data_IF_708481416549
#
_entry.id   IF_708481416549
#
_cell.length_a   1.000
_cell.length_b   1.000
_cell.length_c   1.000
_cell.angle_alpha   90.00
_cell.angle_beta   90.00
_cell.angle_gamma   90.00
#
_symmetry.space_group_name_H-M   'P 1'
#
loop_
_entity.id
_entity.type
_entity.pdbx_description
1 polymer ?
#
# COMPACT_ATOMS: atom_id res chain seq x y z
N UNK A 1 48.40 -31.55 -49.42
CA UNK A 1 46.82 -31.48 -48.91
C UNK A 1 47.26 -32.69 -47.67
N UNK A 2 46.44 -32.48 -46.90
CA UNK A 2 46.40 -33.31 -45.20
C UNK A 2 47.63 -33.23 -44.42
N UNK A 3 47.36 -32.14 -43.10
CA UNK A 3 47.91 -31.96 -42.42
C UNK A 3 47.12 -32.27 -41.40
N UNK A 4 46.23 -32.49 -40.86
CA UNK A 4 45.71 -32.47 -39.88
C UNK A 4 45.17 -33.94 -39.52
N UNK A 5 46.18 -34.96 -38.51
CA UNK A 5 45.79 -36.14 -37.99
C UNK A 5 47.20 -35.77 -36.84
N UNK A 6 47.62 -35.24 -36.07
CA UNK A 6 47.97 -35.64 -34.59
C UNK A 6 47.72 -34.52 -33.10
N UNK A 7 46.88 -34.00 -33.28
CA UNK A 7 46.27 -32.99 -32.14
C UNK A 7 44.76 -33.21 -31.65
N UNK A 8 44.38 -34.46 -31.77
CA UNK A 8 43.02 -34.35 -31.28
C UNK A 8 42.92 -34.82 -30.05
N UNK A 9 43.69 -35.62 -29.36
CA UNK A 9 43.21 -36.23 -27.55
C UNK A 9 43.29 -34.88 -26.93
N UNK A 10 43.99 -33.90 -27.00
CA UNK A 10 44.13 -32.83 -25.70
C UNK A 10 42.81 -31.81 -26.46
N UNK A 11 42.33 -31.58 -27.04
CA UNK A 11 41.40 -30.47 -27.62
C UNK A 11 39.70 -31.22 -26.81
N UNK A 12 39.83 -32.46 -26.82
CA UNK A 12 38.63 -32.77 -26.56
C UNK A 12 38.68 -33.22 -25.32
N UNK A 13 40.22 -33.32 -24.65
CA UNK A 13 40.11 -33.28 -22.99
C UNK A 13 39.79 -31.84 -22.24
N UNK A 14 40.34 -31.06 -23.35
CA UNK A 14 40.05 -29.48 -22.16
C UNK A 14 38.77 -29.21 -22.83
N UNK A 15 37.86 -29.33 -24.08
CA UNK A 15 36.24 -29.10 -24.29
C UNK A 15 35.69 -29.91 -23.25
N UNK A 16 36.19 -31.03 -22.93
CA UNK A 16 35.02 -31.88 -21.72
C UNK A 16 35.17 -31.05 -19.95
N UNK A 17 36.97 -30.79 -20.22
CA UNK A 17 36.94 -30.25 -18.73
C UNK A 17 36.19 -28.90 -18.56
N UNK A 18 36.19 -28.32 -19.83
CA UNK A 18 35.86 -26.77 -19.53
C UNK A 18 33.69 -26.81 -19.52
N UNK A 19 33.71 -28.15 -19.99
CA UNK A 19 32.29 -28.64 -20.08
C UNK A 19 31.68 -29.27 -19.19
N UNK A 20 32.44 -30.00 -18.33
CA UNK A 20 32.44 -30.16 -16.57
C UNK A 20 32.50 -28.72 -15.87
N UNK A 21 33.57 -27.96 -15.60
CA UNK A 21 33.57 -26.99 -15.24
C UNK A 21 32.33 -25.64 -15.45
N UNK A 22 31.73 -25.67 -16.51
CA UNK A 22 30.27 -25.00 -16.14
C UNK A 22 29.18 -25.94 -15.53
N UNK A 23 29.17 -27.20 -15.92
CA UNK A 23 27.87 -27.83 -15.89
C UNK A 23 28.11 -27.71 -14.07
N UNK A 24 29.31 -27.65 -13.54
CA UNK A 24 29.80 -27.65 -11.87
C UNK A 24 29.23 -26.32 -11.47
N UNK A 25 29.61 -25.38 -12.02
CA UNK A 25 29.73 -23.93 -11.60
C UNK A 25 27.93 -23.62 -11.96
N UNK A 26 27.10 -24.02 -12.57
CA UNK A 26 25.66 -24.05 -12.95
C UNK A 26 24.85 -24.79 -12.34
N UNK A 27 25.73 -26.26 -11.56
CA UNK A 27 25.03 -27.39 -10.27
C UNK A 27 25.33 -26.38 -9.34
N UNK A 28 26.49 -25.48 -8.49
CA UNK A 28 26.84 -24.93 -7.37
C UNK A 28 25.86 -23.60 -7.29
N UNK A 29 25.54 -23.18 -8.55
CA UNK A 29 24.60 -21.82 -8.85
C UNK A 29 23.19 -22.20 -8.33
N UNK A 30 22.66 -23.32 -8.86
CA UNK A 30 21.81 -23.96 -8.58
C UNK A 30 21.59 -24.60 -7.46
N UNK A 31 22.68 -25.32 -6.56
CA UNK A 31 22.48 -25.44 -5.48
C UNK A 31 22.40 -24.14 -4.54
N UNK A 32 23.36 -23.67 -4.50
CA UNK A 32 23.09 -21.50 -3.85
C UNK A 32 22.11 -20.89 -4.08
N UNK A 33 21.10 -21.13 -5.27
CA UNK A 33 19.52 -20.83 -5.38
C UNK A 33 18.98 -21.31 -4.60
N UNK A 34 18.69 -22.91 -4.61
CA UNK A 34 18.30 -23.89 -4.00
C UNK A 34 18.39 -24.15 -2.27
N UNK A 35 19.66 -23.68 -1.96
CA UNK A 35 20.02 -23.56 -0.04
C UNK A 35 19.28 -22.32 0.01
N UNK A 36 19.00 -21.02 -0.96
CA UNK A 36 18.56 -19.67 -0.24
C UNK A 36 17.18 -19.70 -0.52
N UNK A 37 16.40 -20.81 -1.58
CA UNK A 37 14.71 -20.74 -1.76
C UNK A 37 14.42 -21.18 -0.38
N UNK A 38 14.38 -22.35 0.21
CA UNK A 38 13.50 -22.97 1.64
C UNK A 38 13.41 -21.71 2.60
N UNK A 39 14.60 -21.07 2.91
CA UNK A 39 14.66 -20.11 4.07
C UNK A 39 13.65 -19.00 3.61
N UNK A 40 13.86 -18.58 2.60
CA UNK A 40 12.83 -17.48 2.23
C UNK A 40 11.47 -17.71 2.43
N UNK A 41 11.03 -18.89 1.62
CA UNK A 41 9.92 -18.78 1.77
C UNK A 41 8.96 -19.40 3.58
N UNK A 42 9.53 -19.45 4.21
CA UNK A 42 9.12 -20.02 5.29
C UNK A 42 9.13 -18.83 6.25
N UNK A 43 9.77 -17.72 6.19
CA UNK A 43 9.64 -16.18 6.63
C UNK A 43 9.02 -15.52 5.71
N UNK A 44 8.41 -16.12 4.51
CA UNK A 44 7.76 -15.00 3.67
C UNK A 44 6.27 -15.92 3.81
N UNK A 45 6.44 -16.92 4.39
CA UNK A 45 4.54 -17.64 4.44
C UNK A 45 4.47 -17.65 5.90
N UNK A 46 5.12 -17.07 6.73
CA UNK A 46 4.87 -16.31 8.53
C UNK A 46 4.42 -15.78 8.07
N UNK A 47 4.60 -14.05 7.45
CA UNK A 47 4.59 -13.17 7.17
C UNK A 47 2.80 -12.80 6.92
N UNK A 48 2.47 -13.88 6.10
CA UNK A 48 1.17 -13.60 5.68
C UNK A 48 0.32 -13.68 7.08
N UNK A 49 0.24 -12.74 7.75
CA UNK A 49 -0.95 -12.44 8.76
C UNK A 49 -2.96 -12.76 8.10
N UNK A 50 -2.66 -14.10 7.88
CA UNK A 50 -3.95 -14.25 7.71
C UNK A 50 -5.04 -13.18 8.66
N UNK A 51 -6.37 -12.34 8.29
CA UNK A 51 -6.86 -11.85 8.79
C UNK A 51 -7.56 -12.70 10.02
N UNK A 52 -7.55 -12.81 11.09
CA UNK A 52 -8.19 -13.19 12.10
C UNK A 52 -9.18 -12.73 11.76
N UNK A 53 -10.36 -13.67 11.69
CA UNK A 53 -12.06 -13.92 11.33
C UNK A 53 -12.23 -13.27 12.38
N UNK A 54 -12.91 -11.99 12.19
CA UNK A 54 -13.83 -10.60 13.29
C UNK A 54 -15.09 -11.17 13.84
N UNK A 55 -14.99 -11.84 15.21
CA UNK A 55 -16.19 -12.31 15.96
C UNK A 55 -17.14 -11.01 16.05
N UNK A 56 -17.63 -10.58 14.53
CA UNK A 56 -18.85 -9.65 14.27
C UNK A 56 -19.69 -10.28 13.26
N UNK A 57 -20.44 -9.55 13.55
CA UNK A 57 -22.15 -9.93 13.01
C UNK A 57 -22.23 -8.85 12.17
N UNK A 58 -21.96 -8.44 10.84
CA UNK A 58 -22.48 -7.96 9.89
C UNK A 58 -23.98 -7.57 9.89
N UNK A 59 -25.27 -7.09 9.37
CA UNK A 59 -26.11 -7.12 8.97
C UNK A 59 -26.52 -6.20 7.42
N UNK A 60 -27.43 -6.92 6.65
CA UNK A 60 -28.48 -6.23 5.89
C UNK A 60 -29.09 -5.35 6.57
N UNK A 61 -29.16 -4.21 5.55
CA UNK A 61 -30.19 -3.20 6.52
C UNK A 61 -31.19 -2.97 5.30
N UNK A 62 -31.09 -3.31 4.10
CA UNK A 62 -32.13 -3.44 3.15
C UNK A 62 -32.79 -5.05 2.90
N UNK A 63 -34.04 -5.12 2.35
CA UNK A 63 -34.47 -6.58 1.93
C UNK A 63 -34.33 -6.98 0.70
N UNK A 64 -33.77 -6.09 -0.06
CA UNK A 64 -33.34 -6.22 -1.55
C UNK A 64 -31.66 -6.50 -1.39
N UNK A 65 -30.87 -6.36 -0.44
CA UNK A 65 -29.59 -6.79 -0.50
C UNK A 65 -28.95 -5.65 -1.17
N UNK A 66 -29.27 -4.39 -1.20
CA UNK A 66 -28.06 -3.23 -1.31
C UNK A 66 -27.44 -3.14 -0.19
N UNK A 67 -27.97 -2.24 0.83
CA UNK A 67 -26.88 -1.94 1.96
C UNK A 67 -26.34 -3.31 3.29
N UNK A 68 -25.66 -2.50 4.02
CA UNK A 68 -25.32 -3.47 4.59
C UNK A 68 -23.95 -2.74 5.93
N UNK A 69 -24.65 -2.93 6.82
CA UNK A 69 -23.71 -2.38 8.17
C UNK A 69 -22.87 -3.16 8.56
N UNK A 70 -21.77 -3.37 9.48
CA UNK A 70 -20.69 -3.48 10.08
C UNK A 70 -20.41 -2.94 11.43
N UNK A 71 -19.42 -2.76 11.92
CA UNK A 71 -18.99 -2.18 13.30
C UNK A 71 -18.35 -0.54 12.33
N UNK A 72 -17.33 -0.86 11.72
CA UNK A 72 -16.35 -0.43 11.00
C UNK A 72 -16.80 0.76 9.61
N UNK A 73 -18.07 0.16 8.43
CA UNK A 73 -18.48 0.06 7.74
C UNK A 73 -19.39 -0.10 7.37
N UNK A 74 -20.30 1.01 6.16
CA UNK A 74 -21.36 1.06 5.65
C UNK A 74 -21.60 0.75 4.01
N UNK A 75 -21.69 -0.94 3.62
CA UNK A 75 -21.68 -1.45 2.39
C UNK A 75 -22.63 -1.04 1.18
N UNK A 76 -22.50 -0.30 0.35
CA UNK A 76 -23.78 -0.20 -0.44
C UNK A 76 -23.53 -0.72 -2.20
N UNK A 77 -23.92 -1.45 -2.15
CA UNK A 77 -24.26 -1.98 -3.46
C UNK A 77 -25.07 -0.73 -4.67
N UNK A 78 -24.58 -0.44 -5.31
CA UNK A 78 -25.34 0.30 -6.54
C UNK A 78 -26.34 -0.40 -7.17
N UNK A 79 -27.63 0.29 -7.57
CA UNK A 79 -28.82 -0.20 -8.09
C UNK A 79 -28.13 -1.10 -9.22
N UNK A 80 -27.24 -0.95 -10.20
CA UNK A 80 -26.79 -1.40 -11.60
C UNK A 80 -26.43 -2.49 -11.17
N UNK A 81 -25.46 -3.11 -9.50
CA UNK A 81 -24.99 -4.28 -9.44
C UNK A 81 -25.75 -5.46 -9.94
N UNK A 82 -27.53 -5.10 -9.61
CA UNK A 82 -28.34 -5.87 -9.95
C UNK A 82 -28.22 -6.69 -11.34
N UNK A 83 -27.61 -5.99 -12.32
CA UNK A 83 -27.50 -6.52 -13.79
C UNK A 83 -26.43 -7.23 -13.90
N UNK A 84 -25.26 -7.56 -13.03
CA UNK A 84 -24.31 -8.69 -12.87
C UNK A 84 -24.45 -9.68 -12.34
N UNK A 85 -24.13 -10.73 -13.27
CA UNK A 85 -23.74 -12.39 -12.72
C UNK A 85 -23.79 -12.45 -11.23
N UNK A 86 -24.59 -13.58 -10.90
CA UNK A 86 -23.97 -13.65 -9.13
C UNK A 86 -24.29 -12.65 -8.08
N UNK A 87 -25.25 -11.36 -8.54
CA UNK A 87 -25.54 -10.30 -7.76
C UNK A 87 -27.04 -10.34 -8.26
N UNK A 88 -27.87 -11.16 -9.34
CA UNK A 88 -29.03 -11.13 -9.73
C UNK A 88 -30.16 -11.11 -8.78
N UNK A 89 -29.94 -12.36 -7.81
CA UNK A 89 -30.80 -12.66 -6.55
C UNK A 89 -30.42 -11.78 -5.35
N UNK A 90 -31.32 -11.55 -4.34
CA UNK A 90 -31.40 -11.01 -2.64
C UNK A 90 -30.72 -12.08 -2.32
N UNK A 91 -30.89 -13.24 -2.56
CA UNK A 91 -29.87 -14.18 -1.47
C UNK A 91 -28.26 -14.12 -1.53
N UNK A 92 -28.41 -14.04 -3.01
CA UNK A 92 -26.51 -13.73 -3.82
C UNK A 92 -25.90 -12.47 -3.16
N UNK A 93 -26.65 -11.55 -3.06
CA UNK A 93 -26.23 -10.32 -2.82
C UNK A 93 -26.21 -10.23 -1.39
N UNK A 94 -26.72 -11.03 -0.52
CA UNK A 94 -26.92 -10.53 0.61
C UNK A 94 -26.01 -11.62 1.40
N UNK A 95 -25.40 -13.22 0.73
CA UNK A 95 -24.43 -13.70 1.03
C UNK A 95 -23.48 -12.87 0.98
N UNK A 96 -22.97 -12.41 -0.25
CA UNK A 96 -22.04 -11.61 -0.55
C UNK A 96 -21.70 -10.44 -0.08
N UNK A 97 -22.63 -9.79 0.76
CA UNK A 97 -22.00 -8.23 1.10
C UNK A 97 -21.66 -8.35 2.94
N UNK A 98 -22.24 -9.65 3.72
CA UNK A 98 -22.07 -9.99 4.43
C UNK A 98 -20.83 -10.68 4.90
N UNK A 99 -20.42 -11.46 3.90
CA UNK A 99 -19.09 -11.85 3.36
C UNK A 99 -17.90 -11.01 3.06
N UNK A 100 -18.07 -10.21 2.51
CA UNK A 100 -17.04 -9.11 2.10
C UNK A 100 -16.74 -8.26 3.65
N UNK A 101 -18.20 -7.81 4.10
CA UNK A 101 -18.03 -6.89 5.30
C UNK A 101 -16.96 -7.71 6.42
N UNK A 102 -16.79 -9.31 6.78
CA UNK A 102 -16.25 -9.90 7.53
C UNK A 102 -15.21 -9.85 6.91
N UNK A 103 -14.33 -9.93 6.19
CA UNK A 103 -13.34 -9.82 5.32
C UNK A 103 -12.95 -8.29 5.82
N UNK A 104 -13.50 -7.02 5.25
CA UNK A 104 -12.93 -5.68 5.66
C UNK A 104 -12.97 -5.66 6.89
N UNK A 105 -13.37 -5.98 7.40
CA UNK A 105 -13.32 -5.97 9.39
C UNK A 105 -12.17 -6.54 9.69
N UNK A 106 -11.53 -7.93 9.26
CA UNK A 106 -10.56 -8.37 9.53
C UNK A 106 -9.26 -7.56 8.91
N UNK A 107 -9.64 -7.01 8.07
CA UNK A 107 -8.85 -5.72 6.98
C UNK A 107 -8.21 -4.43 8.44
N UNK A 108 -9.60 -3.90 8.69
CA UNK A 108 -9.73 -2.92 9.64
C UNK A 108 -8.80 -3.51 10.37
N UNK A 109 -9.04 -4.03 11.80
CA UNK A 109 -8.00 -4.49 12.85
C UNK A 109 -6.72 -5.07 12.37
N UNK A 110 -6.40 -5.53 11.10
CA UNK A 110 -4.92 -5.55 11.17
C UNK A 110 -4.00 -4.25 10.36
N UNK A 111 -4.71 -3.05 10.01
CA UNK A 111 -4.67 -1.96 9.51
C UNK A 111 -4.37 -0.97 10.49
N UNK A 112 -5.43 -1.37 11.57
CA UNK A 112 -5.11 -0.21 13.38
C UNK A 112 -3.65 -0.79 13.64
N UNK A 113 -3.61 -1.89 13.23
CA UNK A 113 -2.17 -2.49 14.44
C UNK A 113 -0.65 -2.10 13.78
N UNK A 114 -1.29 -1.29 12.67
CA UNK A 114 0.08 -0.88 11.75
C UNK A 114 0.09 0.95 12.44
N UNK A 115 -1.19 0.86 12.15
CA UNK A 115 -1.05 2.70 12.17
C UNK A 115 -1.69 3.07 13.68
N UNK A 116 -2.22 2.33 14.44
CA UNK A 116 -2.22 2.63 16.23
C UNK A 116 -3.44 3.54 16.05
N UNK A 117 -4.33 4.26 15.09
CA UNK A 117 -5.81 4.72 15.33
C UNK A 117 -6.71 4.09 14.78
N UNK A 118 -7.90 4.36 15.61
CA UNK A 118 -9.10 4.10 14.55
C UNK A 118 -9.82 5.40 13.79
N UNK A 119 -10.63 4.88 12.97
CA UNK A 119 -11.52 5.91 12.00
C UNK A 119 -12.46 6.27 12.94
N UNK A 120 -12.91 7.36 13.48
CA UNK A 120 -13.97 8.24 14.29
C UNK A 120 -15.26 8.03 13.64
N UNK A 121 -15.40 7.75 11.96
CA UNK A 121 -16.86 7.64 11.43
C UNK A 121 -16.70 6.33 10.79
N UNK A 122 -17.82 5.66 10.70
CA UNK A 122 -17.94 4.52 9.66
C UNK A 122 -17.75 4.53 8.16
N UNK A 123 -16.38 4.01 7.58
CA UNK A 123 -15.96 4.42 6.22
C UNK A 123 -17.12 3.64 5.50
N UNK A 124 -17.82 3.93 4.55
CA UNK A 124 -19.21 4.16 3.54
C UNK A 124 -18.01 3.59 2.20
N UNK A 125 -18.59 2.65 2.01
CA UNK A 125 -18.11 1.40 0.86
C UNK A 125 -18.76 1.24 -0.33
N UNK A 126 -18.79 1.87 -1.45
CA UNK A 126 -19.55 2.08 -2.48
C UNK A 126 -19.54 1.35 -4.28
N UNK A 127 -20.04 -0.02 -4.15
CA UNK A 127 -19.70 -0.86 -5.25
C UNK A 127 -20.89 -0.87 -6.57
N UNK A 128 -19.55 -0.53 -7.72
CA UNK A 128 -20.46 -0.31 -8.58
C UNK A 128 -20.43 -1.36 -9.77
N UNK A 129 -21.42 -1.44 -10.68
CA UNK A 129 -21.19 -2.19 -11.79
C UNK A 129 -19.70 -1.37 -13.01
N UNK A 130 -19.47 -0.48 -13.08
CA UNK A 130 -18.36 0.13 -13.60
C UNK A 130 -18.33 1.66 -12.85
N UNK A 131 -17.20 1.94 -12.86
CA UNK A 131 -16.77 2.90 -11.99
C UNK A 131 -16.11 3.77 -12.94
N UNK A 132 -16.59 4.93 -13.39
CA UNK A 132 -15.74 5.70 -14.52
C UNK A 132 -15.98 4.94 -15.69
N UNK A 133 -16.46 4.37 -15.88
CA UNK A 133 -16.78 3.41 -17.52
C UNK A 133 -15.85 2.17 -16.92
N UNK A 134 -14.94 1.74 -16.34
CA UNK A 134 -14.37 0.73 -16.03
C UNK A 134 -15.03 -0.17 -14.66
N UNK A 135 -14.58 -1.81 -14.82
CA UNK A 135 -15.22 -2.38 -13.51
C UNK A 135 -14.18 -2.69 -12.85
N UNK A 136 -12.73 -2.14 -13.13
CA UNK A 136 -11.65 -2.21 -12.67
C UNK A 136 -10.73 -1.00 -12.00
N UNK A 137 -11.67 0.16 -11.77
CA UNK A 137 -11.20 1.35 -11.06
C UNK A 137 -11.70 1.26 -9.93
N UNK A 138 -11.07 1.84 -9.09
CA UNK A 138 -11.36 2.01 -8.02
C UNK A 138 -10.48 3.82 -7.24
N UNK A 139 -11.38 4.05 -6.07
CA UNK A 139 -10.68 5.31 -5.39
C UNK A 139 -11.25 5.52 -4.29
N UNK A 140 -10.63 5.97 -3.27
CA UNK A 140 -10.83 6.49 -2.07
C UNK A 140 -10.68 7.84 -2.17
N UNK A 141 -12.26 8.66 -1.47
CA UNK A 141 -12.15 10.04 -1.68
C UNK A 141 -12.70 10.72 0.44
N UNK A 142 -12.36 11.59 0.31
CA UNK A 142 -12.78 11.71 1.80
C UNK A 142 -13.47 13.50 1.71
N UNK A 143 -14.54 13.39 2.13
CA UNK A 143 -14.60 15.22 2.63
C UNK A 143 -15.31 15.22 3.71
N UNK A 144 -15.17 16.92 4.00
CA UNK A 144 -15.45 17.64 5.35
C UNK A 144 -17.10 17.76 5.33
N UNK A 145 -17.52 17.29 6.03
CA UNK A 145 -18.90 18.04 6.69
C UNK A 145 -19.10 18.44 8.23
N UNK A 146 -20.23 18.37 8.26
CA UNK A 146 -20.44 18.93 9.76
C UNK A 146 -21.57 17.99 10.34
N UNK A 147 -21.89 17.61 11.17
CA UNK A 147 -22.73 16.66 11.96
C UNK A 147 -23.22 16.77 13.11
N UNK A 148 -24.46 17.22 13.59
CA UNK A 148 -25.12 17.64 14.77
C UNK A 148 -25.18 16.40 15.34
N UNK A 149 -23.88 16.53 16.82
CA UNK A 149 -24.78 15.56 17.66
C UNK A 149 -24.94 16.65 18.93
N UNK A 150 -25.75 16.08 19.80
CA UNK A 150 -25.89 16.65 21.25
C UNK A 150 -26.46 17.95 20.78
N UNK A 151 -27.71 18.33 19.82
CA UNK A 151 -27.49 19.96 19.72
C UNK A 151 -26.18 20.84 19.27
N UNK A 152 -24.99 20.50 19.17
CA UNK A 152 -23.67 20.88 18.95
C UNK A 152 -23.25 20.56 17.54
N UNK A 153 -22.39 21.57 16.37
CA UNK A 153 -21.59 21.17 15.16
C UNK A 153 -20.72 20.52 15.92
N UNK A 154 -19.96 19.33 15.16
CA UNK A 154 -18.84 18.72 15.20
C UNK A 154 -18.33 18.41 13.52
N UNK A 155 -17.33 18.67 13.51
CA UNK A 155 -16.75 18.44 12.46
C UNK A 155 -17.12 16.74 12.03
N UNK A 156 -17.44 16.42 11.02
CA UNK A 156 -17.38 15.16 10.21
C UNK A 156 -16.46 14.91 9.03
N UNK A 157 -15.68 13.81 8.90
CA UNK A 157 -15.14 13.57 8.08
C UNK A 157 -15.86 11.90 7.51
N UNK A 158 -16.23 12.49 6.38
CA UNK A 158 -17.30 11.32 5.46
C UNK A 158 -15.94 10.74 4.51
N UNK A 159 -15.31 9.46 4.51
CA UNK A 159 -14.26 8.72 3.97
C UNK A 159 -15.63 7.91 3.22
N UNK A 160 -15.79 8.35 1.87
CA UNK A 160 -15.86 6.71 1.08
C UNK A 160 -15.20 6.20 -0.29
N UNK A 161 -15.24 5.01 -0.46
CA UNK A 161 -14.22 4.56 -1.14
C UNK A 161 -15.19 3.61 -2.10
N UNK A 162 -14.96 3.76 -3.02
CA UNK A 162 -15.15 3.44 -4.52
C UNK A 162 -14.95 2.40 -5.37
N UNK A 163 -15.02 1.85 -5.57
CA UNK A 163 -14.97 0.06 -6.58
C UNK A 163 -15.95 -0.26 -7.62
N UNK A 164 -15.52 -0.27 -8.50
CA UNK A 164 -16.14 -1.29 -9.70
C UNK A 164 -15.92 -2.95 -9.70
N UNK A 165 -16.94 -3.43 -9.61
CA UNK A 165 -17.01 -4.97 -9.33
C UNK A 165 -16.35 -5.74 -9.48
N UNK A 166 -14.79 -5.76 -10.30
CA UNK A 166 -13.85 -6.67 -10.74
C UNK A 166 -12.37 -5.89 -9.42
N UNK A 167 -12.57 -4.62 -9.27
CA UNK A 167 -11.55 -3.88 -8.13
C UNK A 167 -12.28 -4.42 -7.30
N UNK A 168 -13.51 -4.51 -6.79
CA UNK A 168 -14.30 -4.93 -5.49
C UNK A 168 -13.49 -6.78 -5.31
N UNK A 169 -13.43 -6.89 -6.23
CA UNK A 169 -12.98 -8.77 -6.03
C UNK A 169 -12.25 -9.20 -5.09
N UNK A 170 -10.98 -8.36 -5.72
CA UNK A 170 -9.59 -8.39 -5.59
C UNK A 170 -9.36 -8.17 -4.26
N UNK A 171 -9.00 -8.74 -3.52
CA UNK A 171 -8.49 -8.72 -1.89
C UNK A 171 -7.66 -7.40 -2.20
N UNK A 172 -6.57 -8.16 -2.79
CA UNK A 172 -5.40 -6.97 -2.95
C UNK A 172 -5.66 -5.09 -3.30
N UNK A 173 -7.00 -5.21 -4.04
CA UNK A 173 -7.04 -3.80 -4.21
C UNK A 173 -8.28 -3.08 -3.14
N UNK A 174 -8.90 -4.14 -2.49
CA UNK A 174 -9.94 -3.61 -1.25
C UNK A 174 -8.67 -3.20 -0.40
N UNK A 175 -7.78 -3.83 0.21
CA UNK A 175 -6.63 -3.76 0.96
C UNK A 175 -6.31 -2.35 0.67
N UNK A 176 -5.90 -2.11 -0.95
CA UNK A 176 -5.14 -0.73 -0.62
C UNK A 176 -5.79 0.10 -0.64
N UNK A 177 -7.14 0.35 -1.16
CA UNK A 177 -8.06 1.26 -1.05
C UNK A 177 -8.23 1.73 -0.18
N UNK A 178 -8.87 0.45 1.05
CA UNK A 178 -9.33 0.68 2.32
C UNK A 178 -7.64 1.08 3.52
N UNK A 179 -6.80 0.47 3.15
CA UNK A 179 -5.72 1.74 3.40
C UNK A 179 -5.66 3.04 3.65
N UNK A 180 -5.85 3.59 2.39
CA UNK A 180 -6.47 5.24 1.97
C UNK A 180 -7.89 5.87 3.07
N UNK A 181 -8.42 5.35 3.67
CA UNK A 181 -9.65 5.47 4.63
C UNK A 181 -8.61 5.81 5.87
N UNK A 182 -7.46 5.46 5.96
CA UNK A 182 -6.58 5.56 7.33
C UNK A 182 -5.59 6.99 6.69
N UNK A 183 -5.07 6.69 5.82
CA UNK A 183 -3.95 7.99 5.38
C UNK A 183 -4.45 8.92 4.55
N UNK A 184 -5.53 9.09 4.80
CA UNK A 184 -6.31 10.35 3.88
C UNK A 184 -6.74 11.42 4.41
N UNK A 185 -6.59 11.21 6.13
CA UNK A 185 -7.09 11.97 7.27
C UNK A 185 -5.84 12.68 7.55
N UNK A 186 -4.62 12.53 6.98
CA UNK A 186 -3.38 12.88 7.32
C UNK A 186 -2.62 14.16 6.49
N UNK A 187 -3.25 14.48 5.36
CA UNK A 187 -3.07 15.00 4.65
C UNK A 187 -1.52 14.77 3.31
N UNK A 188 -0.93 12.98 3.67
CA UNK A 188 0.19 13.14 3.24
C UNK A 188 0.78 13.17 1.76
N UNK A 189 2.04 13.18 1.64
CA UNK A 189 2.09 13.44 0.11
C UNK A 189 2.00 12.19 0.03
N UNK A 190 1.27 12.13 -1.69
CA UNK A 190 1.18 11.03 -2.03
C UNK A 190 1.88 9.80 -2.21
N UNK A 191 3.34 9.86 -2.28
CA UNK A 191 4.01 8.96 -2.14
C UNK A 191 4.22 7.88 -0.95
N UNK A 192 3.49 9.11 -0.05
CA UNK A 192 4.05 8.30 1.19
C UNK A 192 2.80 7.22 1.27
N UNK A 193 1.46 8.15 1.06
CA UNK A 193 -0.12 7.29 1.01
C UNK A 193 -0.23 6.31 0.31
N UNK A 194 0.39 6.06 -0.66
CA UNK A 194 0.32 5.25 -1.78
C UNK A 194 1.29 4.12 -1.82
N UNK A 195 2.61 4.50 -0.58
CA UNK A 195 3.70 3.56 -0.41
C UNK A 195 3.29 2.61 0.42
N UNK A 196 2.27 3.44 1.64
CA UNK A 196 1.93 2.58 2.49
C UNK A 196 0.63 1.44 2.34
N UNK A 197 0.11 2.02 1.01
CA UNK A 197 -1.37 1.27 0.67
C UNK A 197 -0.82 -0.25 -0.20
N UNK A 198 0.72 0.10 -0.74
CA UNK A 198 1.36 -0.78 -1.62
C UNK A 198 1.81 -2.03 -0.41
N UNK A 199 2.14 -1.25 0.06
CA UNK A 199 2.57 -1.86 1.75
C UNK A 199 1.49 -3.17 2.29
N UNK A 200 0.83 -3.00 2.66
CA UNK A 200 -0.44 -3.20 3.00
C UNK A 200 -1.31 -4.67 2.27
N UNK A 201 -1.26 -3.46 0.87
CA UNK A 201 -1.32 -4.25 -0.53
C UNK A 201 -0.61 -5.75 -0.72
N UNK A 202 0.75 -4.99 -0.69
CA UNK A 202 1.41 -6.39 -1.03
C UNK A 202 2.01 -7.87 -0.22
N UNK A 203 2.24 -7.07 1.01
CA UNK A 203 2.96 -7.82 2.54
C UNK A 203 1.57 -8.75 3.21
N UNK A 204 0.08 -8.39 3.12
CA UNK A 204 -0.91 -8.62 3.70
C UNK A 204 -1.71 -9.18 3.01
N UNK A 205 -2.11 -8.60 1.53
CA UNK A 205 -3.30 -8.97 0.71
C UNK A 205 -3.14 -9.90 -0.51
N UNK A 206 -1.35 -10.22 0.04
CA UNK A 206 -0.82 -11.06 -1.37
C UNK A 206 -0.76 -10.63 -2.74
N UNK A 207 -0.68 -9.78 -3.03
CA UNK A 207 -1.09 -8.19 -4.06
C UNK A 207 0.38 -8.61 -4.81
N UNK A 208 0.49 -9.38 -6.00
CA UNK A 208 1.82 -9.50 -7.16
C UNK A 208 2.48 -8.21 -6.84
N UNK A 209 2.33 -7.32 -6.70
CA UNK A 209 4.06 -6.18 -6.88
C UNK A 209 4.58 -6.17 -6.11
N UNK A 210 5.00 -7.17 -5.35
CA UNK A 210 5.98 -7.47 -4.70
C UNK A 210 6.86 -8.63 -5.22
N UNK A 211 6.51 -9.03 -6.19
CA UNK A 211 7.34 -10.28 -7.00
C UNK A 211 7.80 -9.39 -8.12
N UNK A 212 7.01 -8.28 -8.35
CA UNK A 212 8.53 -7.59 -9.46
C UNK A 212 9.34 -6.02 -8.93
N UNK A 213 9.15 -5.85 -7.87
CA UNK A 213 9.48 -4.67 -6.79
C UNK A 213 11.00 -5.47 -6.37
N UNK A 214 12.05 -5.65 -6.88
CA UNK A 214 13.18 -5.35 -5.71
C UNK A 214 12.91 -3.87 -5.38
N UNK A 215 13.18 -3.90 -3.78
CA UNK A 215 13.36 -2.86 -2.95
C UNK A 215 14.44 -2.09 -3.77
N UNK A 216 13.92 -1.23 -4.12
CA UNK A 216 15.17 -0.06 -5.15
C UNK A 216 15.20 1.21 -4.25
N UNK A 217 15.85 1.76 -4.43
CA UNK A 217 15.64 3.34 -3.37
C UNK A 217 16.65 4.28 -4.32
N UNK A 218 17.21 3.89 -5.45
CA UNK A 218 17.48 4.60 -6.46
C UNK A 218 16.63 5.60 -7.19
N UNK A 219 16.16 7.00 -7.21
CA UNK A 219 14.95 7.41 -7.58
C UNK A 219 14.45 7.19 -9.17
N UNK A 220 13.37 7.14 -9.24
CA UNK A 220 12.81 7.15 -10.64
C UNK A 220 13.17 7.76 -11.49
N UNK A 221 13.37 9.17 -10.92
CA UNK A 221 13.99 10.31 -12.27
C UNK A 221 14.58 11.64 -11.10
N UNK A 222 14.96 12.69 -11.54
CA UNK A 222 14.53 13.71 -10.96
C UNK A 222 14.23 14.85 -11.94
N UNK A 223 13.49 16.28 -10.94
CA UNK A 223 13.52 17.39 -11.78
C UNK A 223 14.74 17.84 -12.58
N UNK A 224 14.49 19.06 -13.15
CA UNK A 224 15.33 20.30 -13.70
C UNK A 224 16.37 20.58 -12.79
N UNK A 225 15.58 20.58 -11.08
CA UNK A 225 16.33 21.07 -9.71
C UNK A 225 17.50 20.25 -9.23
N UNK A 226 17.22 18.83 -9.77
CA UNK A 226 18.29 17.88 -9.29
C UNK A 226 17.32 17.30 -8.35
N UNK A 227 15.73 17.72 -8.05
CA UNK A 227 14.79 16.78 -6.94
C UNK A 227 14.39 16.06 -7.47
N UNK A 228 14.16 14.79 -6.30
CA UNK A 228 12.98 13.91 -6.71
C UNK A 228 11.68 14.27 -6.76
N UNK A 229 11.96 13.33 -8.46
CA UNK A 229 10.36 13.26 -8.74
C UNK A 229 8.77 13.14 -8.12
N UNK A 230 9.13 12.07 -7.43
CA UNK A 230 8.06 11.65 -6.19
C UNK A 230 7.22 12.62 -5.67
N UNK A 231 8.18 13.77 -5.31
CA UNK A 231 7.61 14.93 -4.37
C UNK A 231 6.60 15.59 -5.39
N UNK A 232 6.59 15.41 -6.53
CA UNK A 232 5.56 16.50 -7.03
C UNK A 232 4.72 15.67 -7.36
N UNK A 233 4.72 13.67 -7.28
CA UNK A 233 3.74 13.30 -7.34
C UNK A 233 2.12 13.60 -6.68
N UNK A 234 1.03 13.76 -7.54
CA UNK A 234 -0.59 13.70 -6.99
C UNK A 234 -1.19 12.84 -7.05
N UNK A 235 -0.59 11.29 -7.19
CA UNK A 235 -1.48 9.71 -7.09
C UNK A 235 -1.74 9.69 -8.50
N UNK A 236 -3.37 8.85 -8.04
CA UNK A 236 -3.83 8.68 -9.78
C UNK A 236 -4.50 9.43 -10.39
N UNK A 237 -3.34 10.12 -11.59
CA UNK A 237 -4.02 11.22 -12.77
C UNK A 237 -3.62 11.97 -12.98
N UNK A 238 -1.94 11.98 -12.14
CA UNK A 238 -0.95 13.27 -12.42
C UNK A 238 -0.29 13.16 -13.76
N UNK A 239 0.40 13.53 -14.12
CA UNK A 239 1.49 13.49 -15.09
C UNK A 239 2.66 13.28 -14.53
N UNK A 240 2.98 12.51 -13.84
CA UNK A 240 4.25 11.77 -13.91
C UNK A 240 4.14 10.45 -15.06
N UNK A 241 4.12 10.94 -16.23
CA UNK A 241 3.68 9.88 -17.47
C UNK A 241 5.09 8.95 -17.86
N UNK A 242 4.50 7.45 -17.78
CA UNK A 242 5.56 6.38 -18.64
C UNK A 242 5.71 5.70 -17.46
N UNK A 243 5.64 5.74 -15.87
CA UNK A 243 6.10 4.90 -14.95
C UNK A 243 5.36 4.54 -13.83
N UNK A 244 3.76 4.51 -13.60
CA UNK A 244 3.12 4.13 -12.71
C UNK A 244 3.71 3.36 -11.82
N UNK A 245 3.65 1.95 -12.37
CA UNK A 245 4.16 1.10 -11.21
C UNK A 245 5.38 1.31 -11.03
N UNK A 246 6.83 1.59 -11.40
CA UNK A 246 8.16 2.38 -11.00
C UNK A 246 7.34 3.03 -9.73
N UNK A 247 6.31 4.30 -10.14
CA UNK A 247 6.50 5.03 -9.17
C UNK A 247 5.72 4.73 -7.68
N UNK A 248 4.81 3.57 -8.06
CA UNK A 248 4.78 2.43 -7.12
C UNK A 248 4.65 2.23 -6.50
N UNK A 249 5.98 1.05 -6.66
CA UNK A 249 7.39 0.19 -6.32
C UNK A 249 8.02 1.22 -5.69
N UNK A 250 8.55 2.41 -6.17
CA UNK A 250 9.48 3.11 -5.65
C UNK A 250 9.02 3.41 -4.54
N UNK A 251 7.81 4.44 -4.67
CA UNK A 251 7.25 4.48 -3.38
C UNK A 251 7.06 3.36 -1.98
N UNK A 252 6.76 2.29 -2.36
CA UNK A 252 6.96 0.89 -1.13
C UNK A 252 8.54 0.74 -1.12
N UNK A 253 9.46 0.58 -2.00
CA UNK A 253 10.64 0.21 -1.41
C UNK A 253 11.36 1.52 -0.21
N UNK A 254 10.67 2.82 -0.22
CA UNK A 254 11.08 3.63 0.57
C UNK A 254 10.69 3.45 2.27
N UNK A 255 9.09 2.99 1.81
CA UNK A 255 7.87 2.91 2.90
C UNK A 255 8.22 1.52 3.64
N UNK A 256 8.99 0.59 2.83
CA UNK A 256 9.17 -0.80 3.48
C UNK A 256 11.04 -0.77 4.49
N UNK A 257 11.63 -0.01 2.91
CA UNK A 257 12.91 0.45 4.16
C UNK A 257 12.86 0.98 5.29
N UNK A 258 11.99 1.90 5.55
CA UNK A 258 11.42 2.65 6.90
C UNK A 258 11.33 1.78 8.03
N UNK A 259 10.24 0.81 7.55
CA UNK A 259 10.00 -0.02 8.92
C UNK A 259 10.78 -1.19 8.98
N UNK A 260 11.73 -1.50 8.02
CA UNK A 260 12.61 -2.59 7.78
C UNK A 260 13.67 -1.81 8.95
N UNK A 261 13.97 -0.79 8.86
CA UNK A 261 15.00 -0.04 9.51
C UNK A 261 14.66 -0.05 11.51
N UNK A 262 13.15 0.36 11.28
CA UNK A 262 12.65 0.66 13.11
C UNK A 262 12.05 0.40 13.07
N UNK A 263 11.64 -1.11 12.68
CA UNK A 263 10.63 -1.89 12.87
C UNK A 263 9.39 -2.01 12.99
N UNK A 264 8.64 -3.03 13.38
CA UNK A 264 6.84 -2.83 12.93
C UNK A 264 5.72 -1.87 13.63
N UNK A 265 6.28 -1.13 14.46
CA UNK A 265 5.98 -0.16 15.48
C UNK A 265 6.05 1.29 14.98
N UNK A 266 7.08 1.40 13.43
CA UNK A 266 7.22 2.44 13.34
C UNK A 266 6.39 3.62 12.68
N UNK A 267 5.24 3.11 12.32
CA UNK A 267 4.03 3.68 11.48
C UNK A 267 3.68 4.21 12.73
N UNK A 268 2.96 3.33 13.60
CA UNK A 268 2.11 3.27 14.88
C UNK A 268 2.92 4.88 15.64
N UNK A 269 3.92 4.67 15.68
CA UNK A 269 4.65 6.04 16.48
C UNK A 269 4.46 7.62 15.47
N UNK A 270 4.56 7.34 14.28
CA UNK A 270 4.59 8.44 13.19
C UNK A 270 3.47 9.08 13.38
N UNK A 271 2.18 7.65 13.30
CA UNK A 271 0.67 8.51 13.09
C UNK A 271 0.64 8.79 14.58
N UNK A 272 0.99 8.36 15.97
CA UNK A 272 0.42 9.18 17.38
C UNK A 272 0.92 10.48 17.46
N UNK A 273 2.33 10.70 16.83
CA UNK A 273 2.84 11.72 16.51
C UNK A 273 1.98 13.06 15.92
N UNK A 274 1.72 12.77 14.84
CA UNK A 274 0.88 13.48 13.73
C UNK A 274 -0.52 13.87 14.72
N UNK A 275 -1.18 12.59 15.32
CA UNK A 275 -2.59 12.91 15.93
C UNK A 275 -2.00 13.74 17.70
N UNK A 276 -0.79 13.76 18.19
CA UNK A 276 -1.01 14.41 19.46
C UNK A 276 -0.17 15.96 18.53
N UNK A 277 0.29 16.40 18.14
CA UNK A 277 0.43 17.60 17.06
C UNK A 277 -0.86 18.38 16.36
N UNK A 278 -2.11 17.41 16.44
CA UNK A 278 -3.33 17.83 15.69
C UNK A 278 -3.33 18.06 14.40
N UNK A 279 -2.02 17.28 13.42
CA UNK A 279 -2.34 17.34 12.08
C UNK A 279 -3.26 16.69 11.38
N UNK A 280 -4.29 15.62 11.98
CA UNK A 280 -5.33 15.28 11.72
C UNK A 280 -6.34 16.17 10.92
N UNK A 281 -6.65 15.74 9.69
CA UNK A 281 -7.71 16.94 8.73
C UNK A 281 -7.61 18.13 8.72
N UNK A 282 -6.31 18.72 8.99
CA UNK A 282 -5.67 19.86 7.79
C UNK A 282 -5.67 20.20 6.68
N UNK A 283 -6.21 21.24 6.37
CA UNK A 283 -6.35 21.63 5.27
C UNK A 283 -4.69 21.64 4.31
N UNK A 284 -4.59 20.69 3.33
CA UNK A 284 -3.40 20.96 2.43
C UNK A 284 -2.29 19.90 2.74
N UNK A 285 -1.47 19.78 1.17
CA UNK A 285 -0.64 18.58 1.70
C UNK A 285 0.61 19.21 2.66
N UNK A 286 1.20 18.26 3.68
CA UNK A 286 1.79 18.75 4.23
C UNK A 286 3.32 18.69 3.85
N UNK A 287 4.90 19.54 3.79
CA UNK A 287 5.74 19.70 3.14
C UNK A 287 6.70 18.54 3.51
N UNK A 288 7.15 17.92 2.35
CA UNK A 288 8.42 16.75 2.94
C UNK A 288 9.20 17.08 4.26
N UNK A 289 9.55 18.15 4.47
CA UNK A 289 10.38 18.44 5.83
C UNK A 289 9.53 18.69 6.84
N UNK A 290 8.31 18.36 7.14
CA UNK A 290 7.15 18.49 8.26
C UNK A 290 6.98 16.42 8.56
N UNK A 291 6.89 16.02 7.18
CA UNK A 291 7.07 15.07 7.23
C UNK A 291 8.14 13.88 7.99
N UNK A 292 9.02 14.22 7.26
CA UNK A 292 10.98 13.45 7.86
C UNK A 292 10.84 14.13 8.82
N UNK A 293 10.42 15.51 9.53
CA UNK A 293 10.50 15.39 11.17
C UNK A 293 9.98 14.57 11.86
N UNK A 294 8.21 14.20 11.84
CA UNK A 294 7.80 13.10 12.20
C UNK A 294 8.42 11.64 12.22
N UNK A 295 9.01 11.67 10.84
CA UNK A 295 9.34 9.67 10.88
C UNK A 295 11.04 10.00 11.20
N UNK A 296 11.65 11.15 11.62
CA UNK A 296 12.73 10.98 12.70
C UNK A 296 12.45 11.02 14.30
N UNK A 297 11.44 12.35 14.59
CA UNK A 297 10.96 10.85 15.72
C UNK A 297 10.64 10.28 16.11
N UNK A 298 9.96 9.37 15.09
CA UNK A 298 9.05 8.03 15.45
C UNK A 298 10.51 7.01 15.21
N UNK A 299 11.37 7.26 14.32
CA UNK A 299 12.69 6.43 14.38
C UNK A 299 13.68 6.50 15.04
N UNK A 300 13.74 7.44 16.10
CA UNK A 300 14.27 8.10 17.30
C UNK A 300 15.74 8.68 16.70
N UNK A 301 15.78 8.84 15.36
CA UNK A 301 17.32 9.83 15.00
C UNK A 301 16.98 10.59 13.70
N UNK A 302 18.01 11.49 13.35
CA UNK A 302 17.48 12.16 11.82
C UNK A 302 17.47 11.61 10.80
N UNK A 303 16.75 11.30 10.24
CA UNK A 303 16.53 10.86 8.98
C UNK A 303 16.63 11.54 7.27
N UNK A 304 16.92 13.12 7.76
CA UNK A 304 16.92 14.12 6.60
C UNK A 304 18.54 13.15 5.95
N UNK A 305 19.67 13.11 6.32
CA UNK A 305 20.63 12.72 5.72
C UNK A 305 19.98 11.50 4.61
N UNK A 306 18.98 10.68 4.96
CA UNK A 306 18.80 9.28 4.59
C UNK A 306 17.91 10.00 3.39
N UNK A 307 16.68 11.04 4.01
CA UNK A 307 15.86 11.51 2.41
C UNK A 307 16.68 12.15 1.27
N UNK A 308 17.96 12.95 2.37
CA UNK A 308 18.71 13.61 0.85
C UNK A 308 19.68 12.96 -0.17
N UNK A 309 19.85 11.84 0.42
CA UNK A 309 20.19 10.55 -0.44
C UNK A 309 19.52 10.12 -1.79
N UNK A 310 18.53 10.54 -1.10
CA UNK A 310 16.97 10.13 -2.09
C UNK A 310 16.72 11.11 -2.59
N UNK A 311 17.11 12.34 -2.65
CA UNK A 311 17.41 13.68 -3.32
C UNK A 311 15.93 14.35 -3.17
N UNK A 312 15.08 14.00 -1.74
CA UNK A 312 14.44 14.50 -0.65
C UNK A 312 14.97 16.02 -1.03
N UNK A 313 13.95 17.49 -1.49
CA UNK A 313 14.37 18.37 -0.77
C UNK A 313 13.87 18.51 0.65
N UNK A 314 15.05 18.29 1.62
CA UNK A 314 14.20 18.17 2.96
C UNK A 314 15.84 19.04 3.44
N UNK A 315 15.03 19.88 4.44
CA UNK A 315 15.78 20.73 5.76
C UNK A 315 15.66 19.95 6.97
N UNK A 316 16.39 19.63 7.76
CA UNK A 316 16.00 20.15 9.10
C UNK A 316 15.72 20.66 9.63
N UNK A 317 14.31 20.39 10.82
CA UNK A 317 13.12 21.33 11.57
C UNK A 317 13.31 20.70 12.99
N UNK A 318 13.06 21.91 13.85
CA UNK A 318 12.73 21.77 15.16
C UNK A 318 11.42 21.85 15.22
N UNK A 319 10.97 21.51 16.75
CA UNK A 319 9.03 21.95 17.30
C UNK A 319 8.84 23.41 17.19
N UNK A 320 9.10 24.10 17.28
CA UNK A 320 8.86 25.24 16.79
C UNK A 320 8.84 25.79 15.61
N UNK A 321 9.17 24.81 14.62
CA UNK A 321 8.90 25.46 13.47
C UNK A 321 8.16 24.45 13.01
N UNK A 322 7.82 23.74 13.23
CA UNK A 322 6.10 22.91 13.10
C UNK A 322 5.14 23.43 13.66
N UNK A 323 5.36 23.90 14.76
CA UNK A 323 3.54 24.49 15.53
C UNK A 323 3.84 26.14 14.63
N UNK A 324 4.92 26.54 14.54
CA UNK A 324 4.69 27.89 13.38
C UNK A 324 4.02 28.11 12.10
N UNK A 325 4.44 26.32 11.35
CA UNK A 325 4.00 26.21 10.35
C UNK A 325 2.19 25.69 10.13
N UNK A 326 1.99 24.94 11.40
CA UNK A 326 0.92 24.55 12.08
C UNK A 326 -0.56 25.73 12.62
N UNK A 327 0.01 26.88 12.71
CA UNK A 327 -0.83 27.98 13.50
C UNK A 327 -1.18 28.70 12.13
N UNK A 328 -0.63 28.72 11.07
CA UNK A 328 -0.89 29.34 9.68
C UNK A 328 -2.12 28.62 9.04
#
# INVERSE_FOLDING_TARGET
MNFIKRNIPYFIIFYLLGLMLSIWACVETLKSVQRNHPKRTLYERQRLETYKRPKIKPKALSEDGLKFESEHYLLTFSEDIKKVPKFGSTQERISRGLGDLIFMEGQYEFVKKIFGFEAKDKIKIIVHRTLRGNSRDAYTSMSRGMKVVDNQFQAAYNIEVHFGIDAFKKRSVQAHELTHAFTQVYALPAWLSEGIAVLVESEYAGGALWAKAKRNLEPIGLDENGVNIIQNWRGHGSTLPDKSIETYAYSYSIVSELRRRYGDDFFKKFFALLDKDGIHYKAGVLSSSVIVYYMSQAAGEDLVPFFQQLKFNVRKLKRENILSILAN
#
